data_IF_293609474826
#
_entry.id   IF_293609474826
#
_cell.length_a   1.000
_cell.length_b   1.000
_cell.length_c   1.000
_cell.angle_alpha   90.00
_cell.angle_beta   90.00
_cell.angle_gamma   90.00
#
_symmetry.space_group_name_H-M   'P 1'
#
loop_
_entity.id
_entity.type
_entity.pdbx_description
1 polymer ?
#
# COMPACT_ATOMS: atom_id res chain seq x y z
N UNK A 1 -11.50 33.88 -16.77
CA UNK A 1 -12.66 32.43 -16.70
C UNK A 1 -11.70 31.32 -16.74
N UNK A 2 -11.39 30.56 -15.29
CA UNK A 2 -11.12 29.51 -15.38
C UNK A 2 -12.28 28.00 -15.43
N UNK A 3 -12.59 27.76 -16.72
CA UNK A 3 -13.61 26.66 -16.90
C UNK A 3 -12.73 25.25 -16.65
N UNK A 4 -13.41 24.83 -15.14
CA UNK A 4 -13.08 23.42 -14.45
C UNK A 4 -13.72 22.23 -15.23
N UNK A 5 -13.05 21.54 -15.64
CA UNK A 5 -14.02 20.57 -16.11
C UNK A 5 -14.19 19.37 -15.30
N UNK A 6 -15.65 19.24 -14.77
CA UNK A 6 -15.85 18.41 -13.81
C UNK A 6 -15.48 16.71 -14.37
N UNK A 7 -14.73 16.25 -12.91
CA UNK A 7 -13.78 14.35 -13.55
C UNK A 7 -15.36 13.79 -13.72
N UNK A 8 -15.80 13.42 -14.79
CA UNK A 8 -16.60 12.89 -15.50
C UNK A 8 -16.54 10.86 -14.46
N UNK A 9 -15.47 10.60 -14.18
CA UNK A 9 -15.20 9.24 -13.74
C UNK A 9 -14.14 9.73 -12.97
N UNK A 10 -14.28 8.87 -11.38
CA UNK A 10 -13.10 8.74 -10.70
C UNK A 10 -12.40 8.01 -10.89
N UNK A 11 -10.46 7.55 -9.94
CA UNK A 11 -10.10 6.95 -10.17
C UNK A 11 -10.42 5.16 -10.26
N UNK A 12 -11.28 5.43 -9.01
CA UNK A 12 -11.70 3.89 -8.90
C UNK A 12 -12.75 3.33 -9.67
N UNK A 13 -13.73 4.22 -10.47
CA UNK A 13 -14.35 3.94 -11.45
C UNK A 13 -13.50 3.06 -12.70
N UNK A 14 -12.82 4.27 -13.09
CA UNK A 14 -11.75 3.85 -13.98
C UNK A 14 -11.27 2.42 -13.82
N UNK A 15 -10.67 2.16 -12.50
CA UNK A 15 -9.76 1.20 -12.39
C UNK A 15 -10.87 -0.18 -12.28
N UNK A 16 -11.72 -0.58 -11.95
CA UNK A 16 -13.25 -1.21 -11.83
C UNK A 16 -13.80 -1.75 -13.19
N UNK A 17 -13.19 -1.01 -14.58
CA UNK A 17 -13.68 -1.60 -15.56
C UNK A 17 -11.91 -1.88 -16.30
N UNK A 18 -11.36 -2.25 -15.62
CA UNK A 18 -9.84 -2.08 -16.25
C UNK A 18 -9.94 -3.64 -15.66
N UNK A 19 -9.39 -4.90 -16.48
CA UNK A 19 -8.95 -6.47 -16.68
C UNK A 19 -8.06 -6.38 -15.56
N UNK A 20 -8.43 -7.60 -14.40
CA UNK A 20 -7.74 -7.75 -13.20
C UNK A 20 -5.80 -7.93 -13.52
N UNK A 21 -4.82 -7.33 -12.91
CA UNK A 21 -3.96 -7.56 -13.05
C UNK A 21 -3.31 -8.62 -11.89
N UNK A 22 -2.13 -9.62 -12.99
CA UNK A 22 -1.57 -10.70 -11.93
C UNK A 22 -1.89 -10.44 -10.11
N UNK A 23 -1.16 -9.18 -10.32
CA UNK A 23 -0.95 -8.65 -8.92
C UNK A 23 -2.00 -8.71 -8.35
N UNK A 24 -3.57 -7.84 -8.60
CA UNK A 24 -4.37 -7.83 -7.98
C UNK A 24 -5.01 -9.29 -7.92
N UNK A 25 -5.14 -10.28 -8.57
CA UNK A 25 -5.40 -11.37 -8.39
C UNK A 25 -4.52 -11.93 -6.90
N UNK A 26 -3.22 -11.87 -6.90
CA UNK A 26 -2.63 -12.69 -6.14
C UNK A 26 -2.34 -11.82 -4.80
N UNK A 27 -2.77 -10.78 -4.50
CA UNK A 27 -3.52 -9.61 -3.35
C UNK A 27 -4.66 -9.89 -2.85
N UNK A 28 -5.38 -10.51 -3.40
CA UNK A 28 -7.32 -10.61 -3.54
C UNK A 28 -6.74 -12.21 -2.81
N UNK A 29 -5.78 -12.57 -2.96
CA UNK A 29 -6.26 -14.22 -2.49
C UNK A 29 -5.26 -14.40 -0.77
N UNK A 30 -4.83 -12.97 -0.53
CA UNK A 30 -4.31 -12.92 1.23
C UNK A 30 -5.13 -12.68 2.03
N UNK A 31 -5.20 -13.53 2.76
CA UNK A 31 -5.89 -13.29 4.06
C UNK A 31 -4.92 -12.35 5.52
N UNK A 32 -4.62 -11.31 5.83
CA UNK A 32 -3.79 -10.64 6.48
C UNK A 32 -4.69 -10.06 7.88
N UNK A 33 -5.66 -10.76 8.21
CA UNK A 33 -6.70 -10.45 8.93
C UNK A 33 -5.75 -10.84 10.12
N UNK A 34 -4.53 -11.58 10.47
CA UNK A 34 -3.67 -11.86 11.78
C UNK A 34 -2.75 -10.93 11.55
N UNK A 35 -2.21 -10.62 10.54
CA UNK A 35 -1.14 -9.03 10.50
C UNK A 35 -1.54 -8.01 11.67
N UNK A 36 -3.12 -7.71 10.69
CA UNK A 36 -3.64 -6.31 11.23
C UNK A 36 -4.46 -6.55 12.35
N UNK A 37 -4.61 -7.86 13.29
CA UNK A 37 -4.52 -8.21 14.69
C UNK A 37 -3.14 -7.96 15.45
N UNK A 38 -2.43 -8.58 15.26
CA UNK A 38 -0.84 -8.46 15.73
C UNK A 38 0.24 -7.33 15.45
N UNK A 39 -0.37 -5.94 14.33
CA UNK A 39 0.40 -5.14 14.46
C UNK A 39 -0.36 -4.26 14.59
N UNK A 40 -1.58 -4.07 14.94
CA UNK A 40 -2.59 -3.03 15.53
C UNK A 40 -1.88 -1.74 16.50
N UNK A 41 -1.53 -0.53 16.00
CA UNK A 41 -1.39 0.07 17.25
C UNK A 41 -2.19 0.15 18.29
N UNK A 42 -2.11 0.22 19.24
CA UNK A 42 -2.75 0.20 21.06
C UNK A 42 -3.45 1.48 21.04
N UNK A 43 -4.47 1.92 21.23
CA UNK A 43 -4.91 3.01 21.65
C UNK A 43 -4.43 3.85 22.11
N UNK A 44 -3.68 3.33 22.88
CA UNK A 44 -2.69 4.32 23.82
C UNK A 44 -1.65 5.04 23.24
N UNK A 45 -1.22 4.21 21.57
CA UNK A 45 -0.06 5.14 21.04
C UNK A 45 -0.21 6.24 20.69
N UNK A 46 0.12 7.44 20.81
CA UNK A 46 -0.13 8.64 20.56
C UNK A 46 0.96 8.52 19.31
N UNK A 47 0.37 9.12 18.55
CA UNK A 47 1.29 9.64 17.14
C UNK A 47 0.57 10.02 15.71
N UNK A 48 1.08 10.35 14.92
CA UNK A 48 0.16 10.44 13.54
C UNK A 48 -0.48 8.97 13.04
N UNK A 49 -1.48 9.31 12.11
CA UNK A 49 -2.14 8.18 11.84
C UNK A 49 -0.78 7.42 11.13
N UNK A 50 -0.19 6.40 10.99
CA UNK A 50 0.64 6.14 10.27
C UNK A 50 -0.24 4.96 9.09
N UNK A 51 0.48 4.48 8.18
CA UNK A 51 0.45 3.67 7.28
C UNK A 51 -0.65 2.20 7.75
N UNK A 52 -1.70 1.65 7.33
CA UNK A 52 -2.36 0.35 8.27
C UNK A 52 -1.17 -0.68 6.92
N UNK A 53 -0.83 -1.76 8.49
CA UNK A 53 -0.16 -2.92 8.47
C UNK A 53 -0.24 -3.55 6.87
N UNK A 54 -1.64 -3.57 7.04
CA UNK A 54 -1.95 -4.51 5.52
C UNK A 54 -1.60 -3.86 4.24
N UNK A 55 -1.65 -2.60 4.33
CA UNK A 55 -0.93 -1.81 3.27
C UNK A 55 0.37 -2.06 3.00
N UNK A 56 1.18 -1.80 3.64
CA UNK A 56 2.45 -1.83 3.65
C UNK A 56 2.77 -3.19 3.34
N UNK A 57 2.39 -4.21 3.95
CA UNK A 57 2.51 -5.36 3.39
C UNK A 57 2.16 -5.99 1.70
N UNK A 58 1.46 -5.80 1.64
CA UNK A 58 0.69 -5.98 0.43
C UNK A 58 2.12 -5.19 -0.65
N UNK A 59 2.16 -3.94 -0.18
CA UNK A 59 3.42 -3.17 -0.97
C UNK A 59 4.72 -4.23 -1.00
N UNK A 60 4.95 -4.84 -0.35
CA UNK A 60 6.00 -5.45 -0.21
C UNK A 60 5.46 -7.17 -1.08
N UNK A 61 4.52 -7.61 -0.96
CA UNK A 61 4.13 -8.79 -2.29
C UNK A 61 4.32 -7.91 -3.36
N UNK A 62 3.87 -7.03 -3.64
CA UNK A 62 4.10 -5.87 -4.90
C UNK A 62 5.23 -6.06 -5.60
N UNK A 63 5.99 -5.56 -4.72
CA UNK A 63 7.25 -5.50 -4.74
C UNK A 63 8.16 -6.91 -5.61
N UNK A 64 7.80 -7.90 -4.74
CA UNK A 64 8.18 -9.33 -4.89
C UNK A 64 7.75 -9.76 -6.29
N UNK A 65 6.42 -9.25 -6.55
CA UNK A 65 5.28 -9.40 -7.78
C UNK A 65 5.92 -8.73 -8.94
N UNK A 66 6.47 -7.64 -8.92
CA UNK A 66 7.42 -6.75 -10.18
C UNK A 66 8.81 -6.85 -9.58
N UNK A 67 9.65 -7.94 -8.89
CA UNK A 67 11.60 -8.21 -9.05
C UNK A 67 11.93 -6.67 -8.98
N UNK A 68 11.50 -5.79 -7.75
CA UNK A 68 11.92 -4.45 -7.16
C UNK A 68 12.93 -5.25 -6.90
N UNK A 69 14.49 -4.96 -6.52
CA UNK A 69 15.34 -5.24 -5.95
C UNK A 69 15.58 -4.78 -3.97
N UNK A 70 15.20 -3.34 -4.19
CA UNK A 70 15.07 -2.87 -2.74
C UNK A 70 13.85 -1.93 -2.74
N UNK A 71 13.58 -1.15 -1.25
CA UNK A 71 12.71 -0.50 -0.77
C UNK A 71 12.93 1.05 -1.48
N UNK A 72 13.89 1.20 -1.92
CA UNK A 72 14.37 2.76 -2.80
C UNK A 72 13.67 2.77 -3.49
N UNK A 73 13.73 1.37 -4.68
CA UNK A 73 12.79 1.23 -5.99
C UNK A 73 11.47 1.06 -5.91
N UNK A 74 11.16 0.35 -4.44
CA UNK A 74 9.56 0.36 -4.37
C UNK A 74 9.17 1.83 -3.89
N UNK A 75 9.36 2.69 -3.32
CA UNK A 75 9.00 4.06 -3.02
C UNK A 75 9.02 4.92 -4.33
N UNK A 76 10.42 4.84 -5.45
CA UNK A 76 10.78 5.30 -6.71
C UNK A 76 9.66 5.02 -7.09
N UNK A 77 8.64 3.67 -7.54
CA UNK A 77 8.03 3.03 -8.28
C UNK A 77 6.70 3.57 -7.54
N UNK A 78 6.50 3.48 -6.37
CA UNK A 78 4.77 3.92 -5.99
C UNK A 78 4.56 5.16 -5.85
N UNK A 79 5.27 5.78 -6.27
CA UNK A 79 5.38 7.89 -6.37
C UNK A 79 4.85 8.03 -7.57
N UNK A 80 4.93 7.42 -8.55
CA UNK A 80 4.77 7.81 -10.10
C UNK A 80 3.56 6.54 -10.66
N UNK A 81 3.98 5.64 -9.53
CA UNK A 81 2.40 4.32 -9.93
C UNK A 81 1.28 4.84 -9.74
N UNK A 82 -0.30 5.40 -9.99
CA UNK A 82 -1.14 5.42 -9.24
C UNK A 82 -2.23 4.43 -9.01
N UNK A 83 -1.97 3.33 -9.99
CA UNK A 83 -2.90 1.91 -10.04
C UNK A 83 -1.52 1.30 -9.01
N UNK A 84 -0.82 1.00 -8.94
CA UNK A 84 0.51 0.09 -8.30
C UNK A 84 0.03 0.51 -6.62
N UNK A 85 -0.15 1.88 -6.10
CA UNK A 85 -1.20 2.17 -4.84
C UNK A 85 -1.81 2.05 -4.68
N UNK A 86 -3.34 1.66 -5.47
CA UNK A 86 -4.29 1.55 -5.46
C UNK A 86 -4.42 0.38 -4.99
N UNK A 87 -3.62 -0.59 -5.68
CA UNK A 87 -3.70 -2.17 -5.65
C UNK A 87 -3.27 -2.41 -4.15
N UNK A 88 -2.55 -1.76 -3.23
CA UNK A 88 -1.75 -1.95 -2.39
C UNK A 88 -2.33 -1.57 -1.16
N UNK A 89 -3.93 -0.93 -1.87
CA UNK A 89 -4.63 -0.34 -0.87
C UNK A 89 -4.16 1.40 -0.33
N UNK A 90 -3.34 1.71 -1.24
CA UNK A 90 -3.10 3.18 -0.63
C UNK A 90 -4.18 4.26 -1.27
N UNK A 91 -4.49 4.83 -0.13
CA UNK A 91 -4.96 6.50 -1.08
C UNK A 91 -3.75 6.93 -2.31
N UNK A 92 -4.44 6.92 -3.61
CA UNK A 92 -3.76 7.94 -4.98
C UNK A 92 -3.88 9.09 -4.80
N UNK A 93 -4.17 9.65 -3.91
CA UNK A 93 -4.29 11.42 -3.43
C UNK A 93 -3.48 11.87 -2.35
N UNK A 94 -3.01 10.36 -1.75
CA UNK A 94 -2.28 10.83 -0.51
C UNK A 94 -0.69 10.78 -0.96
N UNK A 95 0.02 10.99 -0.18
CA UNK A 95 1.55 10.91 -0.27
C UNK A 95 1.85 9.06 -0.33
N UNK A 96 2.76 8.68 -0.88
CA UNK A 96 3.24 7.26 -0.53
C UNK A 96 4.09 6.76 0.67
N UNK A 97 3.88 5.83 0.82
CA UNK A 97 5.06 5.48 2.35
C UNK A 97 6.14 5.84 1.98
N UNK A 98 7.23 6.62 3.07
CA UNK A 98 8.90 6.58 2.44
C UNK A 98 9.65 5.31 3.02
N UNK A 99 10.39 5.50 2.54
CA UNK A 99 11.60 4.32 2.97
C UNK A 99 11.50 3.91 4.68
N UNK A 100 11.82 5.03 5.30
CA UNK A 100 11.71 5.22 7.15
C UNK A 100 10.40 4.38 7.43
N UNK A 101 9.46 4.56 6.80
CA UNK A 101 8.05 3.93 7.02
C UNK A 101 8.21 2.00 6.72
N UNK A 102 8.88 1.71 5.41
CA UNK A 102 9.05 0.42 5.51
C UNK A 102 10.03 -0.32 6.26
N UNK A 103 11.24 0.52 6.57
CA UNK A 103 11.74 0.08 7.70
C UNK A 103 11.82 -0.53 8.93
N UNK A 104 10.94 0.95 9.48
CA UNK A 104 10.21 0.23 11.12
C UNK A 104 9.12 -0.59 10.70
N UNK A 105 8.11 -0.62 9.52
CA UNK A 105 7.43 -1.72 9.40
C UNK A 105 8.53 -3.32 9.48
N UNK A 106 9.08 -3.65 8.63
CA UNK A 106 10.28 -4.18 8.78
C UNK A 106 10.64 -5.04 10.14
N UNK A 107 11.34 -3.73 10.79
CA UNK A 107 11.59 -4.12 12.38
C UNK A 107 10.69 -4.43 13.07
N UNK A 108 9.28 -4.06 12.75
CA UNK A 108 8.17 -4.12 13.87
C UNK A 108 8.05 -5.92 13.40
N UNK A 109 7.77 -6.19 12.14
CA UNK A 109 7.16 -7.68 11.93
C UNK A 109 8.93 -8.58 12.52
N UNK A 110 9.57 -8.11 12.12
CA UNK A 110 10.95 -9.14 12.88
C UNK A 110 11.36 -9.06 14.24
N UNK A 111 10.62 -8.17 15.08
CA UNK A 111 10.29 -8.36 16.46
C UNK A 111 9.11 -9.17 16.92
N UNK A 112 8.14 -10.13 16.38
CA UNK A 112 7.17 -10.74 16.14
C UNK A 112 8.12 -12.10 15.90
N UNK A 113 8.04 -12.79 17.44
CA UNK A 113 8.99 -13.92 18.02
C UNK A 113 8.02 -15.23 16.86
N UNK A 114 6.56 -14.95 16.93
CA UNK A 114 5.52 -15.93 16.76
C UNK A 114 5.47 -15.57 15.02
N UNK A 115 5.90 -15.57 14.44
CA UNK A 115 5.77 -15.72 12.66
C UNK A 115 6.60 -16.71 12.02
#
# INVERSE_FOLDING_TARGET
>A
MYIRQETFLSFEEIIKYQPKTKIQMVLSQLDLTVLETNLSKSDHERGPKDYEASKLFYALIAMQLKKIKNIHGLVERLNPDPALRYYCGFDVLKKAPSEPTFSRFLDKISSIDYL
#
